data_IF_097165909965
#
_entry.id   IF_097165909965
#
_cell.length_a   1.000
_cell.length_b   1.000
_cell.length_c   1.000
_cell.angle_alpha   90.00
_cell.angle_beta   90.00
_cell.angle_gamma   90.00
#
_symmetry.space_group_name_H-M   'P 1'
#
loop_
_entity.id
_entity.type
_entity.pdbx_description
1 polymer ?
#
# COMPACT_ATOMS: atom_id res chain seq x y z
N UNK A 1 -12.23 -14.01 -3.37
CA UNK A 1 -11.62 -12.88 -2.48
C UNK A 1 -12.40 -12.41 -1.17
N UNK A 2 -11.97 -12.90 -0.01
CA UNK A 2 -12.30 -12.44 1.31
C UNK A 2 -12.30 -11.37 2.04
N UNK A 3 -11.29 -10.29 1.23
CA UNK A 3 -10.91 -9.12 1.73
C UNK A 3 -11.98 -8.23 1.51
N UNK A 4 -12.59 -7.91 2.43
CA UNK A 4 -13.76 -6.72 2.91
C UNK A 4 -13.61 -5.46 3.46
N UNK A 5 -12.47 -5.22 3.28
CA UNK A 5 -11.82 -3.80 3.69
C UNK A 5 -11.66 -2.77 3.19
N UNK A 6 -12.93 -1.86 3.65
CA UNK A 6 -12.93 -0.34 2.65
C UNK A 6 -11.16 0.00 2.65
N UNK A 7 -11.39 1.01 1.53
CA UNK A 7 -10.32 1.82 1.39
C UNK A 7 -10.03 2.82 2.76
N UNK A 8 -8.44 2.04 3.05
CA UNK A 8 -8.12 2.84 4.45
C UNK A 8 -7.73 4.50 4.14
N UNK A 9 -8.06 5.30 5.23
CA UNK A 9 -7.63 6.33 5.08
C UNK A 9 -6.35 6.55 5.91
N UNK A 10 -5.86 7.81 5.31
CA UNK A 10 -4.68 7.70 5.75
C UNK A 10 -4.18 8.04 6.99
N UNK A 11 -3.20 8.14 7.97
CA UNK A 11 -3.23 8.11 9.47
C UNK A 11 -3.27 9.74 9.62
N UNK A 12 -2.26 10.11 8.84
CA UNK A 12 -1.52 11.56 8.99
C UNK A 12 -1.62 12.42 7.55
N UNK A 13 -3.05 12.04 6.92
CA UNK A 13 -3.58 13.05 5.62
C UNK A 13 -3.07 12.04 4.36
N UNK A 14 -2.20 12.07 3.92
CA UNK A 14 -1.44 11.41 2.59
C UNK A 14 -0.67 9.90 3.45
N UNK A 15 -0.70 9.56 1.98
CA UNK A 15 -0.14 7.91 1.54
C UNK A 15 0.62 8.13 0.43
N UNK A 16 1.43 7.74 0.37
CA UNK A 16 3.24 7.83 -0.15
C UNK A 16 3.16 6.94 -0.88
N UNK A 17 2.79 6.35 -2.50
CA UNK A 17 3.62 4.79 -2.65
C UNK A 17 4.82 5.27 -3.54
N UNK A 18 5.80 4.55 -3.08
CA UNK A 18 7.19 5.18 -3.85
C UNK A 18 7.71 3.73 -4.31
N UNK A 19 8.74 3.98 -5.67
CA UNK A 19 9.18 3.21 -6.18
C UNK A 19 11.08 3.96 -5.98
N UNK A 20 12.08 3.02 -5.56
CA UNK A 20 13.22 3.36 -5.96
C UNK A 20 14.20 2.31 -6.53
N UNK A 21 14.83 3.20 -7.60
CA UNK A 21 15.88 1.97 -8.38
C UNK A 21 17.37 2.38 -7.81
N UNK A 22 18.49 1.70 -7.99
CA UNK A 22 19.19 2.26 -7.69
C UNK A 22 20.20 2.09 -8.89
N UNK A 23 21.29 3.39 -8.99
CA UNK A 23 21.54 3.20 -10.47
C UNK A 23 23.72 2.96 -10.82
N UNK A 24 23.52 2.35 -9.52
CA UNK A 24 25.16 2.45 -9.04
C UNK A 24 25.65 1.10 -10.11
N UNK A 25 26.54 0.91 -10.45
CA UNK A 25 27.58 -0.12 -11.11
C UNK A 25 27.65 -1.14 -10.56
N UNK A 26 27.16 -1.30 -9.07
CA UNK A 26 27.72 -2.39 -8.35
C UNK A 26 26.57 -2.53 -7.22
N UNK A 27 26.40 -3.95 -7.01
CA UNK A 27 25.16 -4.53 -6.21
C UNK A 27 25.21 -3.89 -4.86
N UNK A 28 26.47 -3.59 -4.65
CA UNK A 28 26.59 -3.13 -2.90
C UNK A 28 26.94 -1.88 -2.47
N UNK A 29 27.01 -0.96 -3.73
CA UNK A 29 26.54 0.20 -3.72
C UNK A 29 25.25 0.28 -3.68
N UNK A 30 24.55 -0.07 -4.55
CA UNK A 30 22.91 0.60 -4.66
C UNK A 30 22.62 0.01 -3.05
N UNK A 31 23.17 -0.97 -2.66
CA UNK A 31 22.93 -1.48 -1.22
C UNK A 31 23.37 -0.08 -0.26
N UNK A 32 24.18 0.36 -0.45
CA UNK A 32 24.24 1.43 0.15
C UNK A 32 23.48 2.37 0.32
N UNK A 33 23.09 2.96 -1.02
CA UNK A 33 22.26 3.84 -1.32
C UNK A 33 20.46 3.35 -0.48
N UNK A 34 20.41 2.09 -0.88
CA UNK A 34 18.90 2.03 -0.49
C UNK A 34 18.91 1.78 1.06
N UNK A 35 19.93 1.37 1.85
CA UNK A 35 20.32 2.08 3.41
C UNK A 35 20.29 3.36 3.95
N UNK A 36 20.45 4.59 3.08
CA UNK A 36 20.56 5.57 3.26
C UNK A 36 19.19 6.16 2.83
N UNK A 37 18.23 5.61 2.23
CA UNK A 37 17.48 6.02 1.61
C UNK A 37 16.08 5.80 2.95
N UNK A 38 16.34 4.36 3.44
CA UNK A 38 15.62 3.75 4.62
C UNK A 38 15.84 4.75 5.69
N UNK A 39 17.44 4.99 6.06
CA UNK A 39 17.67 5.63 7.02
C UNK A 39 16.73 7.07 6.98
N UNK A 40 16.69 7.79 5.73
CA UNK A 40 16.47 9.12 5.58
C UNK A 40 15.14 9.23 5.60
N UNK A 41 14.09 7.82 5.20
CA UNK A 41 13.18 7.75 6.00
C UNK A 41 12.17 7.37 7.50
N UNK A 42 12.91 6.76 7.76
CA UNK A 42 12.96 6.68 9.55
C UNK A 42 13.70 7.81 10.07
N UNK A 43 14.41 9.14 9.82
CA UNK A 43 14.67 10.21 10.50
C UNK A 43 13.02 11.29 10.02
N UNK A 44 12.72 10.61 8.67
CA UNK A 44 11.35 12.10 8.01
C UNK A 44 10.61 11.51 8.82
N UNK A 45 10.02 10.09 9.05
CA UNK A 45 8.63 9.58 8.73
C UNK A 45 8.57 8.59 10.69
N UNK A 46 9.69 8.53 11.27
CA UNK A 46 9.84 7.55 12.57
C UNK A 46 10.06 6.35 12.20
N UNK A 47 9.48 5.42 13.23
CA UNK A 47 9.47 4.29 13.41
C UNK A 47 8.75 3.63 12.37
N UNK A 48 8.92 1.99 12.57
CA UNK A 48 7.71 0.90 11.18
C UNK A 48 6.52 1.42 11.47
N UNK A 49 6.26 1.36 12.39
CA UNK A 49 5.12 1.43 13.02
C UNK A 49 4.49 2.70 12.98
N UNK A 50 5.21 4.10 13.32
CA UNK A 50 4.62 5.20 12.85
C UNK A 50 4.00 5.23 11.56
N UNK A 51 5.30 4.84 10.33
CA UNK A 51 5.09 5.32 9.16
C UNK A 51 4.01 4.25 8.90
N UNK A 52 3.57 3.59 8.84
CA UNK A 52 3.08 1.96 8.91
C UNK A 52 1.58 2.53 8.43
N UNK A 53 1.01 2.44 6.55
CA UNK A 53 -0.10 2.50 6.12
C UNK A 53 -1.32 2.48 6.57
N UNK A 54 -1.26 1.23 7.37
CA UNK A 54 -2.60 0.81 7.90
C UNK A 54 -2.65 1.30 9.31
N UNK A 55 -4.13 2.38 9.87
CA UNK A 55 -4.24 1.79 11.17
C UNK A 55 -5.83 1.60 11.75
N UNK A 56 -5.08 0.87 13.09
CA UNK A 56 -6.62 -0.11 13.85
C UNK A 56 -7.57 0.96 13.45
N UNK A 57 -8.06 2.09 13.83
CA UNK A 57 -9.17 2.74 14.33
C UNK A 57 -9.77 3.14 13.04
N UNK A 58 -9.15 3.06 12.28
CA UNK A 58 -9.75 3.13 10.68
C UNK A 58 -10.12 2.25 9.36
N UNK A 59 -9.62 0.81 10.65
CA UNK A 59 -10.37 -0.83 9.28
C UNK A 59 -11.53 -1.22 9.66
N UNK A 60 -12.41 -0.56 8.31
CA UNK A 60 -13.82 -0.33 8.35
C UNK A 60 -14.51 -1.88 7.39
N UNK A 61 -15.23 -2.93 7.97
CA UNK A 61 -15.83 -3.39 6.76
C UNK A 61 -16.37 -2.82 5.73
N UNK A 62 -16.54 -3.08 4.42
CA UNK A 62 -17.48 -3.03 3.22
C UNK A 62 -18.91 -2.93 3.82
N UNK A 63 -19.67 -2.02 3.71
CA UNK A 63 -21.14 -1.92 3.43
C UNK A 63 -21.87 -2.19 2.16
N UNK A 64 -21.34 -1.53 1.65
CA UNK A 64 -21.92 -0.65 0.26
C UNK A 64 -22.00 -2.10 -0.93
N UNK A 65 -23.12 -1.38 -1.36
CA UNK A 65 -23.28 -2.59 -2.49
C UNK A 65 -22.73 -2.92 -3.83
N UNK A 66 -21.75 -1.61 -4.28
CA UNK A 66 -20.62 -1.83 -5.05
C UNK A 66 -19.96 -3.00 -5.21
N UNK A 67 -19.12 -2.61 -3.64
CA UNK A 67 -18.29 -3.10 -3.21
C UNK A 67 -18.48 -4.68 -3.18
N UNK A 68 -19.79 -5.04 -2.49
CA UNK A 68 -20.12 -6.53 -2.42
C UNK A 68 -20.76 -6.82 -3.58
N UNK A 69 -21.06 -6.46 -4.63
CA UNK A 69 -21.65 -6.37 -5.94
C UNK A 69 -20.37 -6.98 -7.33
N UNK A 70 -19.31 -7.13 -6.44
CA UNK A 70 -17.97 -7.76 -7.09
C UNK A 70 -17.51 -9.18 -6.82
N UNK A 71 -18.03 -9.29 -5.35
CA UNK A 71 -17.79 -10.87 -4.83
C UNK A 71 -19.17 -11.64 -5.57
N UNK A 72 -20.00 -10.82 -5.25
CA UNK A 72 -21.74 -11.27 -5.66
C UNK A 72 -21.76 -11.98 -7.23
N UNK A 73 -21.34 -11.04 -8.28
CA UNK A 73 -20.57 -11.37 -9.58
C UNK A 73 -19.84 -12.36 -9.82
N UNK A 74 -18.83 -12.71 -9.11
CA UNK A 74 -18.24 -13.92 -9.06
C UNK A 74 -18.88 -15.33 -8.65
N UNK A 75 -19.47 -15.06 -7.37
CA UNK A 75 -20.11 -16.15 -6.78
C UNK A 75 -21.57 -17.07 -7.23
N UNK A 76 -22.01 -15.65 -8.10
CA UNK A 76 -23.85 -16.21 -7.96
C UNK A 76 -23.49 -15.53 -9.55
N UNK A 77 -23.59 -16.42 -10.83
CA UNK A 77 -23.64 -16.02 -12.13
C UNK A 77 -25.02 -15.60 -12.45
N UNK A 78 -26.26 -16.18 -12.40
CA UNK A 78 -27.70 -15.70 -11.90
C UNK A 78 -28.29 -14.88 -11.80
N UNK A 79 -28.96 -13.83 -12.56
CA UNK A 79 -29.35 -12.58 -11.97
C UNK A 79 -31.06 -13.01 -11.34
N UNK A 80 -31.21 -12.32 -10.27
CA UNK A 80 -32.30 -12.14 -9.84
C UNK A 80 -32.70 -12.60 -7.92
N UNK A 81 -33.80 -13.09 -7.95
CA UNK A 81 -33.88 -13.51 -6.09
C UNK A 81 -32.81 -14.24 -5.39
N UNK A 82 -31.80 -14.68 -6.10
CA UNK A 82 -30.52 -15.77 -5.46
C UNK A 82 -29.47 -14.91 -5.35
N UNK A 83 -28.82 -14.20 -6.30
CA UNK A 83 -28.08 -12.74 -6.34
C UNK A 83 -28.77 -11.87 -4.48
N UNK A 84 -30.04 -11.68 -4.54
CA UNK A 84 -30.03 -10.84 -3.43
C UNK A 84 -30.11 -11.51 -2.24
N UNK A 85 -30.61 -12.57 -2.20
CA UNK A 85 -30.38 -13.90 -0.95
C UNK A 85 -28.94 -13.62 -0.64
N UNK A 86 -28.28 -13.96 -1.58
CA UNK A 86 -26.65 -13.71 -1.66
C UNK A 86 -26.02 -12.38 -0.96
N UNK A 87 -26.76 -11.35 -1.11
CA UNK A 87 -26.31 -9.84 -0.60
C UNK A 87 -26.68 -9.76 0.55
N UNK A 88 -28.28 -10.08 1.11
CA UNK A 88 -28.53 -10.22 2.30
C UNK A 88 -27.66 -10.72 3.00
N UNK A 89 -27.51 -12.31 2.81
CA UNK A 89 -26.50 -13.02 3.83
C UNK A 89 -25.60 -12.29 3.82
N UNK A 90 -25.05 -11.80 2.83
CA UNK A 90 -23.53 -10.63 3.09
C UNK A 90 -23.78 -10.03 4.01
N UNK A 91 -24.45 -9.32 3.83
CA UNK A 91 -24.85 -8.13 4.53
C UNK A 91 -24.99 -8.64 6.80
N UNK A 92 -25.97 -9.63 6.36
CA UNK A 92 -25.74 -10.12 7.37
C UNK A 92 -24.43 -10.61 8.48
N UNK A 93 -23.60 -11.30 7.14
CA UNK A 93 -21.88 -11.44 7.88
C UNK A 93 -21.11 -10.38 8.39
N UNK A 94 -21.78 -9.23 7.26
CA UNK A 94 -20.81 -8.23 7.41
C UNK A 94 -21.14 -7.18 9.32
N UNK A 95 -22.44 -7.35 9.20
CA UNK A 95 -23.13 -7.08 10.81
C UNK A 95 -22.72 -7.87 12.05
N UNK A 96 -22.60 -9.39 12.02
CA UNK A 96 -22.34 -9.95 12.79
C UNK A 96 -20.63 -9.48 13.13
N UNK A 97 -19.98 -9.18 12.06
CA UNK A 97 -18.81 -9.00 12.07
C UNK A 97 -18.05 -7.41 12.68
N UNK A 98 -19.13 -6.89 12.45
CA UNK A 98 -19.25 -5.39 12.92
C UNK A 98 -19.53 -5.57 14.25
N UNK A 99 -20.36 -6.33 14.88
CA UNK A 99 -20.71 -6.20 16.18
C UNK A 99 -19.89 -7.72 17.19
N UNK A 100 -19.02 -8.04 16.58
CA UNK A 100 -18.27 -8.78 16.71
C UNK A 100 -16.73 -7.42 16.83
N UNK A 101 -16.22 -6.98 16.15
CA UNK A 101 -15.03 -6.43 16.18
C UNK A 101 -15.95 -4.75 17.19
N UNK A 102 -16.72 -4.73 17.79
CA UNK A 102 -17.28 -3.82 18.87
C UNK A 102 -17.40 -4.30 20.02
N UNK A 103 -18.03 -5.87 20.31
CA UNK A 103 -18.01 -6.10 21.36
C UNK A 103 -17.09 -7.32 21.87
N UNK A 104 -16.45 -7.76 20.22
CA UNK A 104 -15.20 -8.54 20.90
C UNK A 104 -14.20 -8.77 21.32
N UNK A 105 -14.16 -9.33 22.32
CA UNK A 105 -12.99 -9.65 23.65
C UNK A 105 -11.32 -9.31 22.79
N UNK A 106 -11.06 -10.07 23.76
CA UNK A 106 -9.17 -10.07 23.45
C UNK A 106 -8.77 -10.48 22.21
N UNK A 107 -9.64 -11.81 21.85
CA UNK A 107 -9.74 -12.64 20.46
C UNK A 107 -9.58 -11.46 19.29
N UNK A 108 -10.86 -10.35 19.58
CA UNK A 108 -10.48 -9.83 18.33
C UNK A 108 -10.14 -8.58 18.10
N UNK A 109 -9.20 -8.24 19.28
CA UNK A 109 -8.11 -7.14 19.23
C UNK A 109 -6.58 -7.98 18.21
N UNK A 110 -6.47 -9.29 19.04
CA UNK A 110 -5.61 -10.23 18.38
C UNK A 110 -5.49 -10.40 17.05
N UNK A 111 -6.50 -10.37 16.88
CA UNK A 111 -6.89 -10.12 15.08
C UNK A 111 -6.73 -9.32 14.31
N UNK A 112 -7.15 -8.16 14.71
CA UNK A 112 -6.80 -6.61 14.71
C UNK A 112 -4.68 -6.33 14.11
N UNK A 113 -4.58 -7.30 15.25
CA UNK A 113 -2.94 -6.75 15.09
C UNK A 113 -2.47 -7.76 14.58
N UNK A 114 -2.85 -9.29 14.18
CA UNK A 114 -2.95 -9.97 13.08
C UNK A 114 -2.15 -9.75 11.65
N UNK A 115 -3.37 -8.79 11.56
CA UNK A 115 -3.77 -8.36 10.19
C UNK A 115 -2.48 -7.34 9.96
N UNK A 116 -2.39 -6.28 11.21
CA UNK A 116 -1.09 -5.24 10.72
C UNK A 116 -0.32 -5.76 10.73
N UNK A 117 0.64 -6.70 11.22
CA UNK A 117 1.73 -7.63 11.40
C UNK A 117 1.69 -8.38 10.03
N UNK A 118 0.79 -8.53 9.06
CA UNK A 118 0.79 -9.40 8.03
C UNK A 118 0.47 -8.52 7.03
N UNK A 119 0.52 -6.90 6.92
CA UNK A 119 0.15 -6.16 5.73
C UNK A 119 1.85 -5.46 5.64
N UNK A 120 2.41 -5.89 4.03
CA UNK A 120 3.37 -5.91 3.54
C UNK A 120 3.75 -4.45 2.62
N UNK A 121 3.72 -3.31 3.03
CA UNK A 121 3.80 -2.69 2.93
C UNK A 121 5.49 -2.01 2.55
N UNK A 122 6.57 -2.44 2.59
CA UNK A 122 7.86 -2.30 2.58
C UNK A 122 8.38 -3.61 1.39
N UNK A 123 8.98 -3.67 0.71
CA UNK A 123 9.16 -4.49 -0.41
C UNK A 123 10.23 -4.36 -1.00
N UNK A 124 11.74 -5.30 -1.50
CA UNK A 124 12.79 -4.98 -2.62
C UNK A 124 12.38 -6.26 -3.58
N UNK A 125 11.92 -5.74 -4.95
CA UNK A 125 11.85 -6.37 -5.52
C UNK A 125 12.38 -5.60 -6.91
N UNK A 126 14.00 -5.99 -7.28
CA UNK A 126 14.61 -5.07 -8.49
C UNK A 126 14.75 -3.51 -7.82
N UNK A 127 14.47 -3.10 -6.72
CA UNK A 127 14.31 -1.99 -6.62
C UNK A 127 13.66 -1.72 -5.09
N UNK A 128 13.30 -0.63 -3.87
CA UNK A 128 12.87 -0.31 -2.94
C UNK A 128 11.35 -0.14 -3.34
N UNK A 129 10.22 -0.48 -2.87
CA UNK A 129 8.89 -0.50 -2.88
C UNK A 129 8.46 0.17 -1.57
N UNK A 130 7.62 1.20 -1.54
CA UNK A 130 6.84 0.87 -0.27
C UNK A 130 5.65 1.67 -0.38
N UNK A 131 4.95 1.97 0.79
CA UNK A 131 3.65 2.74 1.24
C UNK A 131 3.57 3.44 2.24
N UNK A 132 4.24 4.42 2.50
CA UNK A 132 4.48 5.12 4.05
C UNK A 132 2.89 6.55 4.14
N UNK A 133 2.63 5.83 5.25
CA UNK A 133 1.71 7.20 5.21
C UNK A 133 2.26 7.90 6.27
N UNK A 134 2.20 9.28 5.89
CA UNK A 134 3.09 10.58 6.17
C UNK A 134 1.92 11.96 5.72
N UNK A 135 2.78 13.11 6.07
CA UNK A 135 1.95 14.53 6.23
C UNK A 135 2.84 15.27 4.83
N UNK A 136 2.28 16.22 4.21
CA UNK A 136 2.83 17.15 3.55
C UNK A 136 4.53 17.67 3.68
N UNK A 137 4.80 17.91 4.61
CA UNK A 137 5.91 18.05 5.18
C UNK A 137 6.65 16.83 5.15
N UNK A 138 6.54 16.40 5.68
CA UNK A 138 7.65 14.61 5.83
C UNK A 138 7.56 14.12 4.14
N UNK A 139 7.03 14.49 3.31
CA UNK A 139 6.67 14.20 1.97
C UNK A 139 7.77 15.16 1.53
N UNK A 140 7.71 15.82 1.55
CA UNK A 140 8.79 17.30 0.69
C UNK A 140 9.72 16.96 0.98
N UNK A 141 10.21 16.87 2.03
CA UNK A 141 11.58 16.77 2.77
C UNK A 141 12.07 15.45 2.25
N UNK A 142 10.89 14.10 1.98
CA UNK A 142 11.85 12.89 1.38
C UNK A 142 11.93 13.13 -0.42
N UNK A 143 10.88 13.75 -0.76
CA UNK A 143 11.16 14.08 -2.02
C UNK A 143 12.57 15.02 -2.33
N UNK A 144 12.77 16.04 -1.88
CA UNK A 144 13.88 16.79 -1.90
C UNK A 144 15.36 15.95 -1.89
N UNK A 145 15.20 14.98 -0.81
CA UNK A 145 16.14 13.71 -0.71
C UNK A 145 16.57 13.19 -1.96
N UNK A 146 15.77 12.67 -2.54
CA UNK A 146 15.60 11.43 -3.56
C UNK A 146 15.84 12.22 -4.95
N UNK A 147 15.46 13.23 -5.00
CA UNK A 147 15.84 14.35 -6.12
C UNK A 147 17.20 15.08 -5.89
N UNK A 148 17.60 14.99 -5.27
CA UNK A 148 19.15 15.33 -5.03
C UNK A 148 19.90 13.81 -5.25
N UNK A 149 19.47 12.76 -5.17
CA UNK A 149 20.23 11.53 -5.16
C UNK A 149 19.85 11.01 -7.04
N UNK A 150 18.81 11.20 -7.18
CA UNK A 150 18.79 11.32 -8.40
C UNK A 150 19.54 12.27 -9.77
N UNK A 151 19.49 13.56 -9.17
CA UNK A 151 20.48 14.64 -9.87
C UNK A 151 21.85 14.13 -10.21
N UNK A 152 22.53 13.47 -8.35
CA UNK A 152 23.76 12.91 -8.49
C UNK A 152 24.18 11.37 -9.55
N UNK A 153 22.64 11.03 -9.66
CA UNK A 153 23.25 9.67 -10.68
C UNK A 153 22.97 8.90 -9.63
N UNK A 154 22.70 8.74 -8.60
CA UNK A 154 23.06 7.50 -7.64
C UNK A 154 21.57 6.23 -7.54
N UNK A 155 20.30 6.94 -7.95
CA UNK A 155 19.32 6.26 -8.29
C UNK A 155 18.10 6.97 -9.15
N UNK A 156 17.33 6.15 -8.93
CA UNK A 156 15.92 6.87 -10.11
C UNK A 156 14.86 6.49 -9.49
N UNK A 157 13.77 7.38 -9.16
CA UNK A 157 12.60 7.38 -8.32
C UNK A 157 11.07 7.60 -8.85
N UNK A 158 10.08 7.09 -8.18
CA UNK A 158 8.91 7.31 -8.94
C UNK A 158 8.09 7.62 -7.38
N UNK A 159 6.97 8.60 -7.74
CA UNK A 159 5.99 8.38 -6.25
C UNK A 159 4.74 8.68 -7.03
N UNK A 160 3.85 8.83 -5.68
CA UNK A 160 2.56 8.97 -5.49
C UNK A 160 1.94 8.86 -4.93
N UNK A 161 1.02 10.11 -4.00
CA UNK A 161 0.55 10.55 -3.37
C UNK A 161 -0.85 10.26 -3.56
N UNK A 162 -1.76 9.63 -2.17
CA UNK A 162 -2.88 9.36 -2.47
C UNK A 162 -3.18 9.71 -0.65
N UNK A 163 -4.89 10.09 -0.48
CA UNK A 163 -5.54 10.15 0.47
C UNK A 163 -5.36 8.74 1.42
N UNK A 164 -5.57 7.60 0.64
CA UNK A 164 -6.02 6.43 0.90
C UNK A 164 -5.44 5.20 0.89
N UNK A 165 -5.24 3.98 1.25
CA UNK A 165 -4.49 2.79 0.78
C UNK A 165 -5.46 2.09 0.44
N UNK A 166 -5.04 0.88 -0.68
CA UNK A 166 -6.01 -0.41 -0.79
C UNK A 166 -5.42 -1.55 -0.35
N UNK A 167 -6.59 -2.48 0.27
CA UNK A 167 -5.76 -3.98 0.92
C UNK A 167 -5.97 -4.28 -0.10
N UNK A 168 -5.34 -5.26 -0.54
CA UNK A 168 -5.48 -6.26 -1.28
C UNK A 168 -5.09 -7.87 -0.83
N UNK A 169 -5.72 -8.77 -0.20
CA UNK A 169 -5.57 -9.92 0.29
C UNK A 169 -5.24 -11.03 -1.17
N UNK A 170 -3.98 -11.61 -0.30
CA UNK A 170 -3.85 -12.77 -0.88
C UNK A 170 -4.08 -14.22 -0.07
N UNK A 171 -5.23 -14.98 -0.22
CA UNK A 171 -5.45 -16.08 0.80
C UNK A 171 -5.00 -17.67 0.38
N UNK A 172 -4.49 -17.90 0.88
CA UNK A 172 -3.18 -19.23 0.58
C UNK A 172 -4.53 -20.10 1.36
N UNK A 173 -3.99 -19.35 2.85
CA UNK A 173 -5.31 -20.63 3.91
C UNK A 173 -5.98 -19.73 5.04
N UNK A 174 -7.33 -19.97 5.18
CA UNK A 174 -8.31 -19.11 6.08
C UNK A 174 -7.91 -19.02 7.42
N UNK A 175 -6.63 -19.83 7.50
CA UNK A 175 -6.60 -20.21 9.20
C UNK A 175 -5.19 -19.64 9.32
N UNK A 176 -4.10 -18.99 9.01
CA UNK A 176 -2.65 -18.80 9.60
C UNK A 176 -1.73 -18.08 8.04
N UNK A 177 -2.02 -18.58 7.24
CA UNK A 177 -1.09 -17.65 5.81
C UNK A 177 -1.92 -16.87 4.70
N UNK A 178 -2.28 -15.48 5.52
CA UNK A 178 -2.83 -14.64 4.68
C UNK A 178 -1.34 -13.35 4.22
N UNK A 179 -1.58 -13.08 3.19
CA UNK A 179 -0.25 -11.97 2.94
C UNK A 179 -1.14 -10.66 2.63
N UNK A 180 -1.03 -9.85 2.49
CA UNK A 180 -2.02 -8.25 2.86
C UNK A 180 -1.09 -7.10 1.88
N UNK A 181 -0.93 -7.51 0.63
CA UNK A 181 -0.77 -6.19 -0.06
C UNK A 181 -1.36 -4.96 -0.23
N UNK A 182 -0.04 -3.81 0.24
CA UNK A 182 -0.98 -2.46 0.46
C UNK A 182 -0.73 -1.56 -0.77
N UNK A 183 -1.44 -0.81 -1.81
CA UNK A 183 -1.14 0.44 -2.61
C UNK A 183 -2.16 1.39 -2.13
N UNK A 184 -1.83 2.34 -2.22
CA UNK A 184 -2.22 3.62 -2.51
C UNK A 184 -3.30 3.92 -3.53
N UNK A 185 -4.55 4.44 -2.97
CA UNK A 185 -5.65 4.38 -4.10
C UNK A 185 -5.36 5.34 -5.39
N UNK A 186 -6.45 5.71 -5.98
CA UNK A 186 -6.85 5.93 -7.27
C UNK A 186 -5.30 5.81 -7.91
N UNK A 187 -4.69 4.52 -8.33
CA UNK A 187 -3.44 4.23 -9.51
C UNK A 187 -2.20 4.26 -8.73
N UNK A 188 -2.07 4.47 -7.05
CA UNK A 188 -1.04 3.97 -5.98
C UNK A 188 0.66 3.97 -7.39
N UNK A 189 0.69 2.81 -6.69
CA UNK A 189 2.16 1.86 -7.45
C UNK A 189 2.10 2.07 -9.19
N UNK A 190 1.10 1.85 -9.94
CA UNK A 190 0.88 1.88 -11.13
C UNK A 190 1.54 3.54 -11.95
N UNK A 191 1.03 5.01 -10.91
CA UNK A 191 1.14 5.91 -11.32
C UNK A 191 2.56 6.38 -10.73
N UNK A 192 2.88 5.99 -9.71
CA UNK A 192 4.24 5.73 -9.37
C UNK A 192 5.30 5.18 -10.43
N UNK A 193 5.22 4.02 -10.85
CA UNK A 193 5.67 3.64 -11.67
C UNK A 193 5.99 4.51 -13.42
N UNK A 194 4.67 5.13 -13.82
CA UNK A 194 4.65 5.97 -14.42
C UNK A 194 5.49 7.24 -14.37
N UNK A 195 5.67 8.11 -13.68
CA UNK A 195 6.88 8.87 -12.67
C UNK A 195 8.15 8.02 -12.84
N UNK A 196 8.53 7.17 -12.10
CA UNK A 196 9.96 6.46 -12.48
C UNK A 196 10.80 6.51 -14.03
N UNK A 197 9.26 6.17 -14.98
CA UNK A 197 9.70 5.49 -16.24
C UNK A 197 9.95 6.86 -17.15
N UNK A 198 9.48 7.82 -16.58
CA UNK A 198 9.86 9.54 -17.07
C UNK A 198 11.04 10.23 -16.91
N UNK A 199 11.43 9.52 -15.32
CA UNK A 199 12.69 10.10 -15.39
C UNK A 199 13.99 9.10 -15.74
N UNK A 200 13.44 8.05 -16.18
CA UNK A 200 14.58 7.04 -16.86
C UNK A 200 14.35 7.55 -17.86
N UNK A 201 13.93 7.65 -19.10
CA UNK A 201 13.67 7.89 -20.67
C UNK A 201 14.53 9.12 -20.19
N UNK A 202 14.46 10.53 -19.41
CA UNK A 202 14.87 11.91 -19.35
C UNK A 202 16.23 11.46 -18.94
N UNK A 203 16.71 10.60 -18.21
CA UNK A 203 18.17 10.06 -17.96
C UNK A 203 18.80 9.53 -19.34
N UNK A 204 17.84 8.25 -19.88
CA UNK A 204 18.40 8.13 -21.13
C UNK A 204 18.69 8.97 -22.07
N UNK A 205 18.40 10.26 -22.06
CA UNK A 205 18.26 11.63 -23.19
C UNK A 205 19.78 11.85 -22.75
N UNK A 206 19.82 12.24 -21.53
CA UNK A 206 21.15 12.85 -21.04
C UNK A 206 22.51 11.95 -21.24
N UNK A 207 22.39 10.62 -21.35
CA UNK A 207 23.12 10.10 -21.53
C UNK A 207 23.71 9.85 -23.12
N UNK A 208 22.70 9.94 -23.96
CA UNK A 208 22.95 9.49 -25.36
C UNK A 208 23.77 11.00 -26.00
N UNK A 209 23.08 12.11 -25.35
CA UNK A 209 23.73 13.24 -25.47
C UNK A 209 25.31 13.91 -25.70
N UNK A 210 25.75 13.24 -24.47
CA UNK A 210 26.72 13.14 -23.63
C UNK A 210 28.12 12.65 -24.73
N UNK A 211 27.85 11.66 -25.34
CA UNK A 211 28.34 10.66 -26.10
C UNK A 211 28.67 11.04 -27.40
#
# INVERSE_FOLDING_TARGET
>A
MECRWQAIASRYAESVSLIVIGTMPTAIENDAIYLDVIQTLEATYGSRDERHPVAIPKLNLSWLDRDLMGEAKVFVQQRGWRRWRYLWWLRVVNFLGWLLMRFGGSAWQNYRQLVLLTVDFQKFDDGLRMVVSGDAVMRRVLIAYLEQQYRAGNLVYGYRVSDRVVMTCLIFERHGQQVHFVDGANGGYALAARSLKQRLEERQKFSDRAV
#
